data_IF_789876966782
#
_entry.id   IF_789876966782
#
_cell.length_a   1.000
_cell.length_b   1.000
_cell.length_c   1.000
_cell.angle_alpha   90.00
_cell.angle_beta   90.00
_cell.angle_gamma   90.00
#
_symmetry.space_group_name_H-M   'P 1'
#
loop_
_entity.id
_entity.type
_entity.pdbx_description
1 polymer ?
#
# COMPACT_ATOMS: atom_id res chain seq x y z
N UNK A 1 5.78 12.89 17.28
CA UNK A 1 5.11 12.49 16.35
C UNK A 1 7.12 11.05 15.52
N UNK A 2 6.74 9.83 14.96
CA UNK A 2 7.75 9.24 14.84
C UNK A 2 8.57 9.92 13.22
N UNK A 3 9.28 10.05 13.21
CA UNK A 3 10.26 10.21 11.70
C UNK A 3 10.23 8.98 11.01
N UNK A 4 9.21 7.74 11.16
CA UNK A 4 9.31 6.58 10.42
C UNK A 4 7.97 6.22 9.73
N UNK A 5 8.09 5.50 8.61
CA UNK A 5 6.87 5.00 8.26
C UNK A 5 7.09 3.85 7.46
N UNK A 6 6.43 2.92 7.76
CA UNK A 6 6.27 1.47 7.29
C UNK A 6 5.41 1.82 6.55
N UNK A 7 5.48 1.24 5.02
CA UNK A 7 5.00 0.60 3.93
C UNK A 7 4.81 -0.61 3.48
N UNK A 8 3.21 -1.15 3.48
CA UNK A 8 3.02 -2.68 3.09
C UNK A 8 2.59 -2.47 1.82
N UNK A 9 3.54 -2.98 0.70
CA UNK A 9 3.61 -3.32 -0.93
C UNK A 9 3.05 -4.45 -1.37
N UNK A 10 1.37 -4.53 -1.55
CA UNK A 10 0.58 -5.97 -1.93
C UNK A 10 0.99 -6.49 -3.26
N UNK A 11 0.65 -7.79 -3.17
CA UNK A 11 1.14 -8.11 -5.89
C UNK A 11 0.32 -9.46 -4.95
N UNK A 12 -1.27 -8.81 -6.23
CA UNK A 12 -2.37 -10.02 -6.12
C UNK A 12 -2.14 -10.74 -6.85
N UNK A 13 -1.32 -10.20 -7.99
CA UNK A 13 -1.72 -11.07 -9.58
C UNK A 13 0.19 -12.05 -9.94
N UNK A 14 0.49 -12.20 -9.06
CA UNK A 14 1.39 -13.13 -9.03
C UNK A 14 1.97 -13.69 -10.24
N UNK A 15 0.75 -14.53 -10.28
CA UNK A 15 0.54 -15.98 -11.50
C UNK A 15 1.94 -16.77 -10.94
N UNK A 16 2.11 -17.07 -12.47
CA UNK A 16 3.61 -18.37 -12.45
C UNK A 16 5.35 -17.58 -12.49
N UNK A 17 5.76 -17.78 -11.23
CA UNK A 17 6.81 -17.32 -10.72
C UNK A 17 8.20 -17.63 -11.83
N UNK A 18 7.74 -19.37 -12.61
CA UNK A 18 8.80 -19.00 -13.41
C UNK A 18 8.74 -18.83 -14.75
N UNK A 19 7.99 -17.81 -15.00
CA UNK A 19 7.96 -16.61 -16.11
C UNK A 19 9.25 -15.67 -15.23
N UNK A 20 10.24 -15.72 -16.03
CA UNK A 20 11.55 -14.70 -15.94
C UNK A 20 10.75 -13.08 -16.27
N UNK A 21 9.81 -12.49 -17.25
CA UNK A 21 9.15 -11.32 -17.05
C UNK A 21 8.26 -11.11 -15.87
N UNK A 22 8.09 -12.44 -15.04
CA UNK A 22 6.85 -11.64 -14.56
C UNK A 22 7.55 -11.41 -12.72
N UNK A 23 8.78 -12.20 -12.75
CA UNK A 23 9.48 -11.86 -11.39
C UNK A 23 10.50 -11.07 -11.91
N UNK A 24 10.65 -10.61 -13.24
CA UNK A 24 11.39 -9.30 -13.30
C UNK A 24 10.77 -7.76 -12.57
N UNK A 25 9.33 -8.06 -13.22
CA UNK A 25 8.71 -6.85 -12.82
C UNK A 25 8.23 -6.61 -11.39
N UNK A 26 8.16 -7.55 -10.42
CA UNK A 26 8.28 -7.76 -9.11
C UNK A 26 9.39 -7.13 -8.51
N UNK A 27 10.81 -7.60 -8.66
CA UNK A 27 11.73 -7.50 -8.40
C UNK A 27 11.90 -6.16 -8.53
N UNK A 28 12.01 -5.42 -9.93
CA UNK A 28 12.04 -4.01 -10.15
C UNK A 28 10.76 -3.32 -9.49
N UNK A 29 9.63 -3.39 -9.31
CA UNK A 29 8.99 -2.77 -8.10
C UNK A 29 9.50 -2.38 -7.20
N UNK A 30 10.33 -3.41 -6.50
CA UNK A 30 10.39 -3.53 -4.89
C UNK A 30 11.69 -2.69 -4.80
N UNK A 31 12.24 -3.11 -6.10
CA UNK A 31 13.99 -1.98 -6.46
C UNK A 31 13.68 -0.60 -6.66
N UNK A 32 12.59 -0.41 -6.89
CA UNK A 32 11.91 0.98 -7.44
C UNK A 32 11.24 1.80 -6.08
N UNK A 33 11.04 1.06 -5.13
CA UNK A 33 10.70 1.42 -3.86
C UNK A 33 12.03 1.78 -3.02
N UNK A 34 13.24 0.96 -3.27
CA UNK A 34 14.04 1.01 -2.53
C UNK A 34 15.27 1.93 -2.41
N UNK A 35 14.90 2.90 -3.87
CA UNK A 35 15.55 3.89 -4.63
C UNK A 35 15.18 5.02 -4.28
N UNK A 36 13.74 5.25 -3.53
CA UNK A 36 13.13 6.20 -3.49
C UNK A 36 13.80 7.06 -2.77
N UNK A 37 13.49 8.19 -2.40
CA UNK A 37 14.44 9.20 -1.59
C UNK A 37 13.73 8.52 -0.07
N UNK A 38 14.56 9.15 1.01
CA UNK A 38 14.06 8.25 2.48
C UNK A 38 13.54 6.93 2.18
N UNK A 39 13.39 5.78 1.79
CA UNK A 39 14.02 4.68 1.92
C UNK A 39 15.04 3.80 2.49
N UNK A 40 14.63 3.17 3.36
CA UNK A 40 16.10 2.57 4.51
C UNK A 40 16.31 1.43 3.44
N UNK A 41 16.54 1.43 2.26
CA UNK A 41 17.09 0.19 1.51
C UNK A 41 16.91 -1.21 1.36
N UNK A 42 17.39 -2.30 0.42
CA UNK A 42 17.44 -3.41 0.52
C UNK A 42 17.37 -4.46 1.90
N UNK A 43 18.06 -3.73 2.58
CA UNK A 43 18.57 -4.46 3.67
C UNK A 43 17.53 -4.36 4.87
N UNK A 44 16.48 -3.50 4.90
CA UNK A 44 15.47 -2.88 5.72
C UNK A 44 13.84 -3.46 4.86
N UNK A 45 13.58 -3.77 3.99
CA UNK A 45 13.02 -4.54 2.84
C UNK A 45 12.34 -5.91 3.17
N UNK A 46 11.52 -6.49 3.88
CA UNK A 46 11.15 -7.22 4.36
C UNK A 46 10.44 -8.17 2.85
N UNK A 47 10.84 -8.94 2.06
CA UNK A 47 10.73 -9.66 0.52
C UNK A 47 11.47 -10.91 1.00
N UNK A 48 10.27 -11.75 0.69
CA UNK A 48 10.58 -13.78 1.11
C UNK A 48 11.28 -14.05 -0.01
N UNK A 49 11.06 -13.46 -1.27
CA UNK A 49 12.03 -13.75 -2.40
C UNK A 49 13.31 -13.87 -2.37
N UNK A 50 13.87 -12.82 -1.60
CA UNK A 50 15.49 -12.90 -1.53
C UNK A 50 15.79 -14.06 -0.43
N UNK A 51 15.09 -14.18 0.54
CA UNK A 51 15.44 -15.45 1.34
C UNK A 51 15.28 -17.01 0.98
N UNK A 52 14.04 -16.63 -0.10
CA UNK A 52 13.67 -18.13 -0.58
C UNK A 52 15.40 -18.06 -2.11
N UNK A 53 15.67 -17.28 -2.66
CA UNK A 53 16.76 -17.48 -3.41
C UNK A 53 18.00 -17.74 -2.45
N UNK A 54 18.67 -17.66 -1.60
CA UNK A 54 19.32 -17.88 -0.25
C UNK A 54 19.11 -18.98 -0.11
N UNK A 55 18.35 -19.80 0.33
CA UNK A 55 17.76 -20.95 0.50
C UNK A 55 18.01 -21.87 -1.01
N UNK A 56 17.56 -21.85 -1.98
CA UNK A 56 17.81 -22.76 -3.24
C UNK A 56 19.56 -22.16 -3.37
N UNK A 57 20.06 -21.36 -3.00
CA UNK A 57 21.81 -21.31 -3.50
C UNK A 57 22.30 -22.33 -2.26
N UNK A 58 22.10 -22.49 -1.13
CA UNK A 58 22.53 -23.33 -0.06
C UNK A 58 21.92 -24.73 -0.47
N UNK A 59 20.99 -25.00 -0.89
CA UNK A 59 20.44 -26.33 -1.29
C UNK A 59 21.54 -26.76 -2.38
N UNK A 60 21.35 -26.03 -3.58
CA UNK A 60 22.41 -26.23 -4.43
C UNK A 60 23.87 -26.53 -4.48
N UNK A 61 24.41 -25.39 -3.17
CA UNK A 61 26.03 -25.60 -2.39
C UNK A 61 26.02 -27.54 -1.81
N UNK A 62 25.27 -27.95 -1.13
CA UNK A 62 25.05 -28.52 -0.65
C UNK A 62 24.90 -29.45 -1.75
N UNK A 63 24.81 -29.45 -2.51
CA UNK A 63 24.35 -31.27 -3.46
C UNK A 63 26.01 -30.76 -4.12
N UNK A 64 26.22 -29.79 -4.34
CA UNK A 64 27.67 -29.52 -5.54
C UNK A 64 28.85 -30.10 -4.31
N UNK A 65 28.74 -30.11 -2.88
CA UNK A 65 29.67 -30.46 -2.24
C UNK A 65 29.56 -32.13 -1.73
N UNK A 66 28.47 -32.71 -1.85
CA UNK A 66 28.25 -34.03 -1.89
C UNK A 66 28.36 -34.62 -2.92
N UNK A 67 28.25 -34.36 -4.18
CA UNK A 67 28.64 -34.76 -5.91
C UNK A 67 30.05 -34.64 -6.10
N UNK A 68 30.98 -33.46 -5.31
CA UNK A 68 32.56 -33.85 -5.65
C UNK A 68 32.93 -34.68 -4.65
N UNK A 69 31.87 -35.28 -3.68
CA UNK A 69 33.15 -36.42 -3.06
C UNK A 69 32.67 -37.74 -3.55
N UNK A 70 31.77 -37.49 -4.89
CA UNK A 70 31.65 -38.81 -5.65
C UNK A 70 32.15 -38.89 -7.09
N UNK A 71 32.65 -37.75 -7.89
CA UNK A 71 33.46 -38.03 -9.20
C UNK A 71 34.13 -36.88 -9.26
N UNK A 72 35.49 -37.67 -8.95
CA UNK A 72 36.94 -37.78 -9.07
C UNK A 72 36.36 -38.33 -10.79
N UNK A 73 36.30 -37.30 -11.94
CA UNK A 73 36.72 -37.58 -13.46
C UNK A 73 35.13 -37.18 -14.03
N UNK A 74 35.65 -35.74 -14.50
CA UNK A 74 35.03 -35.54 -15.65
C UNK A 74 34.69 -33.70 -15.55
N UNK A 75 35.42 -33.12 -16.70
CA UNK A 75 35.56 -31.57 -17.00
C UNK A 75 34.28 -31.31 -16.97
N UNK A 76 33.35 -30.68 -15.88
CA UNK A 76 32.57 -30.22 -16.30
C UNK A 76 32.49 -28.50 -16.48
N UNK A 77 31.94 -28.36 -17.94
CA UNK A 77 31.72 -26.69 -17.47
C UNK A 77 31.03 -26.16 -16.52
N UNK A 78 31.13 -25.33 -15.46
CA UNK A 78 30.66 -24.58 -14.61
C UNK A 78 29.47 -23.84 -15.32
N UNK A 79 28.41 -24.10 -15.96
CA UNK A 79 27.26 -22.84 -16.54
C UNK A 79 26.54 -22.65 -14.81
N UNK A 80 27.43 -21.86 -13.82
CA UNK A 80 26.41 -21.94 -12.71
C UNK A 80 24.96 -21.80 -12.20
N UNK A 81 24.68 -22.69 -11.91
CA UNK A 81 22.55 -23.35 -11.81
C UNK A 81 22.79 -21.64 -10.88
N UNK A 82 21.89 -21.18 -11.95
CA UNK A 82 21.10 -19.83 -11.89
C UNK A 82 19.97 -20.65 -11.23
N UNK A 83 19.60 -19.97 -9.54
CA UNK A 83 17.97 -20.22 -8.53
C UNK A 83 17.28 -19.94 -9.52
N UNK A 84 16.44 -21.26 -9.94
CA UNK A 84 14.99 -21.14 -10.58
C UNK A 84 13.95 -21.59 -9.68
N UNK A 85 12.82 -20.96 -9.65
CA UNK A 85 11.81 -21.12 -8.83
C UNK A 85 11.23 -22.12 -9.19
N UNK A 86 11.40 -22.78 -7.83
CA UNK A 86 10.37 -24.68 -7.93
C UNK A 86 9.36 -24.62 -7.02
N UNK A 87 8.54 -24.97 -7.50
CA UNK A 87 7.31 -24.99 -6.61
C UNK A 87 7.20 -25.96 -5.57
N UNK A 88 7.81 -26.65 -6.08
CA UNK A 88 8.20 -27.80 -5.02
C UNK A 88 9.18 -28.07 -3.67
N UNK A 89 9.81 -27.05 -4.35
CA UNK A 89 11.00 -26.36 -2.98
C UNK A 89 9.95 -25.58 -1.98
N UNK A 90 8.92 -24.98 -2.02
CA UNK A 90 8.12 -23.76 -1.71
C UNK A 90 7.78 -24.36 -0.06
N UNK A 91 7.25 -25.62 -0.29
CA UNK A 91 6.11 -26.51 1.11
C UNK A 91 8.04 -26.92 1.99
N UNK A 92 8.77 -27.20 1.54
CA UNK A 92 10.22 -27.13 2.13
C UNK A 92 10.37 -25.80 2.64
N UNK A 93 10.92 -24.65 2.09
CA UNK A 93 11.34 -23.98 2.64
C UNK A 93 10.28 -23.06 3.60
N UNK A 94 8.90 -23.04 3.35
CA UNK A 94 8.44 -22.38 4.01
C UNK A 94 7.90 -23.51 6.13
N UNK A 95 8.48 -24.70 5.26
CA UNK A 95 8.94 -25.45 6.71
C UNK A 95 9.72 -25.54 7.61
N UNK A 96 11.38 -25.02 7.07
CA UNK A 96 12.09 -24.75 7.71
C UNK A 96 12.24 -23.64 8.94
N UNK A 97 12.30 -23.85 10.20
CA UNK A 97 12.15 -23.07 11.12
C UNK A 97 12.23 -21.56 11.19
N UNK A 98 14.04 -21.07 10.20
CA UNK A 98 13.94 -19.84 9.86
C UNK A 98 12.96 -19.00 9.18
N UNK A 99 12.56 -20.18 8.10
CA UNK A 99 11.46 -19.53 6.94
C UNK A 99 10.23 -18.88 7.40
N UNK A 100 9.78 -20.18 8.41
CA UNK A 100 7.93 -20.38 8.71
C UNK A 100 7.50 -19.19 8.87
N UNK A 101 8.40 -17.84 9.44
CA UNK A 101 7.65 -16.92 9.31
C UNK A 101 7.01 -15.87 8.15
N UNK A 102 7.80 -16.62 6.95
CA UNK A 102 6.88 -16.55 5.77
C UNK A 102 5.35 -16.76 5.21
N UNK A 103 4.78 -17.74 6.35
CA UNK A 103 3.46 -17.93 5.97
C UNK A 103 2.39 -17.27 6.14
N UNK A 104 3.14 -15.86 7.28
CA UNK A 104 1.90 -14.85 7.58
C UNK A 104 1.74 -14.03 6.51
N UNK A 105 2.80 -14.31 5.30
CA UNK A 105 3.18 -13.20 3.89
C UNK A 105 2.42 -13.55 2.75
N UNK A 106 2.51 -14.94 2.70
CA UNK A 106 2.33 -15.34 1.67
C UNK A 106 0.85 -16.11 1.46
N UNK A 107 0.02 -15.99 0.42
CA UNK A 107 -1.57 -16.20 0.16
C UNK A 107 -1.64 -17.60 -0.86
N UNK A 108 -1.81 -18.64 -0.64
CA UNK A 108 -1.64 -19.90 -1.55
C UNK A 108 -3.57 -20.03 -2.03
N UNK A 109 -3.30 -20.57 -3.22
CA UNK A 109 -4.68 -20.85 -3.66
C UNK A 109 -4.77 -22.47 -3.37
N UNK A 110 -5.78 -23.28 -3.53
CA UNK A 110 -6.23 -24.57 -3.61
C UNK A 110 -5.42 -25.62 -3.68
N UNK A 111 -4.97 -24.92 -5.00
CA UNK A 111 -3.91 -25.97 -5.59
C UNK A 111 -2.62 -25.81 -5.58
N UNK A 112 -2.40 -25.20 -4.31
CA UNK A 112 -0.65 -25.16 -3.64
C UNK A 112 -0.03 -23.49 -4.55
N UNK A 113 -0.74 -23.36 -5.32
CA UNK A 113 0.08 -22.15 -6.29
C UNK A 113 0.11 -20.93 -5.21
N UNK A 114 0.86 -20.25 -5.47
CA UNK A 114 1.14 -18.68 -4.38
C UNK A 114 0.16 -17.40 -5.37
N UNK A 115 -0.78 -17.01 -4.83
CA UNK A 115 -1.60 -16.29 -5.21
C UNK A 115 -1.14 -14.83 -5.14
N UNK A 116 -1.07 -14.46 -3.79
CA UNK A 116 -0.29 -13.11 -3.36
C UNK A 116 0.52 -13.23 -2.43
N UNK A 117 1.02 -11.91 -2.28
CA UNK A 117 2.14 -11.69 -0.93
C UNK A 117 1.82 -10.38 -0.79
N UNK A 118 2.68 -9.88 0.22
CA UNK A 118 3.13 -8.41 0.77
C UNK A 118 4.22 -8.36 1.23
N UNK A 119 4.87 -7.62 0.38
CA UNK A 119 6.15 -6.83 0.79
C UNK A 119 6.42 -5.61 2.15
N UNK A 120 7.26 -5.23 3.43
CA UNK A 120 7.01 -4.30 4.02
C UNK A 120 8.33 -3.73 3.64
N UNK A 121 7.87 -2.21 3.26
CA UNK A 121 9.26 -0.95 3.42
C UNK A 121 9.57 0.22 4.15
N UNK A 122 10.20 0.44 4.59
CA UNK A 122 10.37 1.45 5.26
C UNK A 122 11.11 2.82 4.83
N UNK A 123 10.33 3.71 5.46
CA UNK A 123 10.93 5.35 4.66
C UNK A 123 11.33 5.52 6.48
N UNK A 124 12.13 6.84 6.23
CA UNK A 124 12.50 7.85 7.33
C UNK A 124 13.32 9.03 7.14
N UNK A 125 12.68 10.04 8.00
CA UNK A 125 13.11 11.24 7.75
C UNK A 125 12.02 12.61 8.14
N UNK A 126 13.38 13.81 8.53
CA UNK A 126 11.97 14.68 9.54
C UNK A 126 10.70 15.37 8.90
N UNK A 127 10.48 15.16 7.52
CA UNK A 127 9.22 15.42 6.77
C UNK A 127 8.13 14.73 7.04
N UNK A 128 8.15 13.17 8.06
CA UNK A 128 8.07 12.17 7.80
C UNK A 128 7.07 12.59 9.27
N UNK A 129 7.74 13.60 9.99
CA UNK A 129 6.73 14.41 11.13
C UNK A 129 5.31 15.11 10.70
N UNK A 130 5.26 15.55 9.38
CA UNK A 130 4.28 16.74 8.67
C UNK A 130 3.39 15.73 8.05
N UNK A 131 1.94 15.44 8.34
CA UNK A 131 1.06 14.97 8.02
C UNK A 131 0.81 15.14 6.37
N UNK A 132 0.80 16.45 6.37
CA UNK A 132 0.96 17.00 4.50
C UNK A 132 2.28 16.20 3.91
N UNK A 133 3.18 15.99 4.54
CA UNK A 133 3.94 15.47 3.35
C UNK A 133 4.00 13.50 2.98
N UNK A 134 3.61 12.92 5.01
CA UNK A 134 3.08 11.92 4.32
C UNK A 134 2.16 11.54 3.77
N UNK A 135 1.06 12.47 3.40
CA UNK A 135 0.17 12.10 2.32
C UNK A 135 0.44 12.18 1.14
N UNK A 136 1.29 13.44 0.63
CA UNK A 136 2.25 13.46 -0.70
C UNK A 136 2.76 12.57 -0.81
N UNK A 137 3.61 11.39 0.05
CA UNK A 137 4.83 10.56 -0.09
C UNK A 137 3.90 9.73 -0.61
N UNK A 138 2.39 9.01 0.42
CA UNK A 138 1.64 8.02 -0.12
C UNK A 138 0.96 7.82 -1.15
N UNK A 139 0.75 9.41 -1.94
CA UNK A 139 0.63 9.76 -3.21
C UNK A 139 1.37 9.48 -3.96
N UNK A 140 2.58 9.95 -4.17
CA UNK A 140 4.21 8.92 -4.68
C UNK A 140 4.03 7.46 -4.92
N UNK A 141 3.71 6.76 -3.57
CA UNK A 141 3.90 5.42 -3.90
C UNK A 141 2.72 5.07 -4.57
N UNK A 142 1.33 5.06 -4.73
CA UNK A 142 0.45 4.98 -5.15
C UNK A 142 0.93 5.13 -6.65
N UNK A 143 1.46 6.20 -7.10
CA UNK A 143 1.87 6.05 -9.00
C UNK A 143 2.90 5.59 -9.17
N UNK A 144 4.13 5.04 -8.28
CA UNK A 144 4.71 4.00 -8.44
C UNK A 144 4.00 2.31 -8.85
N UNK A 145 2.93 2.19 -8.02
CA UNK A 145 2.31 0.87 -7.95
C UNK A 145 1.42 0.93 -9.06
N UNK A 146 0.75 2.14 -9.28
CA UNK A 146 -0.04 2.41 -11.23
C UNK A 146 1.00 1.92 -12.17
N UNK A 147 2.25 2.08 -12.21
CA UNK A 147 2.82 1.75 -13.45
C UNK A 147 2.53 -0.19 -13.42
N UNK A 148 2.71 -0.69 -11.93
CA UNK A 148 2.38 -2.17 -12.40
C UNK A 148 0.87 -2.53 -12.14
N UNK A 149 0.08 -2.31 -12.26
CA UNK A 149 -1.07 -2.83 -12.30
C UNK A 149 -1.22 -4.09 -13.31
N UNK A 150 -0.21 -5.10 -14.24
CA UNK A 150 -0.53 -5.81 -13.97
C UNK A 150 0.36 -7.30 -13.12
N UNK A 151 0.67 -7.00 -12.30
CA UNK A 151 1.32 -7.68 -11.39
C UNK A 151 -0.06 -7.37 -10.11
N UNK A 152 -1.20 -6.36 -10.55
CA UNK A 152 -2.04 -6.22 -9.25
C UNK A 152 -1.43 -5.34 -8.29
N UNK A 153 -0.42 -4.76 -8.21
CA UNK A 153 0.48 -4.42 -6.98
C UNK A 153 -0.92 -3.22 -6.73
N UNK A 154 -0.17 -2.83 -5.08
CA UNK A 154 -0.77 -1.52 -4.41
C UNK A 154 -0.10 -1.46 -3.28
N UNK A 155 -0.38 -0.30 -2.85
CA UNK A 155 -0.04 0.22 -1.55
C UNK A 155 -0.61 0.19 -0.06
N UNK A 156 -0.67 -0.09 0.92
CA UNK A 156 -1.14 0.16 2.29
C UNK A 156 -0.58 0.23 3.44
N UNK A 157 -1.15 1.56 4.35
CA UNK A 157 -0.47 1.94 5.10
C UNK A 157 -1.30 1.91 6.53
N UNK A 158 -1.06 1.87 7.58
CA UNK A 158 -1.88 1.72 8.96
C UNK A 158 -2.51 3.27 8.34
N UNK A 159 -1.85 4.53 8.72
CA UNK A 159 -2.52 5.77 8.55
C UNK A 159 -3.20 5.96 7.03
N UNK A 160 -3.48 5.28 6.40
CA UNK A 160 -4.12 5.59 4.87
C UNK A 160 -5.08 6.36 4.73
N UNK A 161 -5.94 5.45 5.94
CA UNK A 161 -7.40 5.53 6.12
C UNK A 161 -7.47 7.16 6.64
N UNK A 162 -6.63 8.07 7.32
CA UNK A 162 -6.84 9.13 7.54
C UNK A 162 -6.60 10.31 6.53
N UNK A 163 -4.65 9.44 6.13
CA UNK A 163 -4.46 10.70 4.93
C UNK A 163 -4.86 10.71 3.75
N UNK A 164 -5.32 9.94 3.23
CA UNK A 164 -6.62 10.19 2.26
C UNK A 164 -7.95 11.42 2.62
N UNK A 165 -8.27 11.58 3.85
CA UNK A 165 -9.29 12.29 4.02
C UNK A 165 -8.58 13.99 4.13
N UNK A 166 -7.28 14.12 4.53
CA UNK A 166 -6.46 15.38 4.88
C UNK A 166 -6.82 16.48 3.49
N UNK A 167 -6.67 15.83 2.51
CA UNK A 167 -7.01 16.96 1.11
C UNK A 167 -8.29 17.45 1.10
N UNK A 168 -9.06 16.36 1.48
CA UNK A 168 -11.19 16.97 1.60
C UNK A 168 -11.41 17.54 2.84
N UNK A 169 -10.65 17.50 3.82
CA UNK A 169 -11.18 18.24 5.16
C UNK A 169 -11.40 19.27 5.52
N UNK A 170 -10.31 20.36 3.96
CA UNK A 170 -10.30 21.49 4.81
C UNK A 170 -11.71 22.46 3.40
N UNK A 171 -11.68 21.59 2.56
CA UNK A 171 -12.70 22.20 1.53
C UNK A 171 -14.14 21.04 2.28
N UNK A 172 -14.18 20.73 2.36
CA UNK A 172 -15.83 20.20 3.31
C UNK A 172 -15.96 21.05 4.25
N UNK A 173 -14.95 21.32 5.14
CA UNK A 173 -15.27 22.27 6.35
C UNK A 173 -15.66 23.65 6.18
N UNK A 174 -15.27 24.35 5.11
CA UNK A 174 -15.44 25.61 3.98
C UNK A 174 -16.83 25.42 3.09
N UNK A 175 -17.21 24.03 2.66
CA UNK A 175 -18.34 23.77 2.02
C UNK A 175 -19.75 23.85 3.45
N UNK A 176 -19.48 22.80 4.51
CA UNK A 176 -20.41 22.60 5.16
C UNK A 176 -20.40 23.99 6.05
N UNK A 177 -19.43 24.75 6.16
CA UNK A 177 -19.77 26.24 6.54
C UNK A 177 -20.84 27.09 6.31
N UNK A 178 -20.33 27.18 4.59
CA UNK A 178 -21.04 28.63 4.23
C UNK A 178 -22.63 27.36 3.79
N UNK A 179 -22.84 26.56 3.60
CA UNK A 179 -24.40 25.99 3.63
C UNK A 179 -24.79 25.93 5.24
N UNK A 180 -23.90 26.00 6.29
CA UNK A 180 -24.51 26.21 7.48
C UNK A 180 -25.09 27.53 7.50
N UNK A 181 -24.52 28.93 7.68
CA UNK A 181 -24.66 30.08 7.32
C UNK A 181 -25.59 30.70 6.53
N UNK A 182 -25.63 29.71 4.80
CA UNK A 182 -27.14 29.92 4.08
C UNK A 182 -28.39 29.45 4.48
N UNK A 183 -28.42 28.06 5.33
CA UNK A 183 -29.55 28.05 6.06
C UNK A 183 -29.80 28.90 7.33
N UNK A 184 -29.05 29.54 7.88
CA UNK A 184 -29.39 30.08 8.93
C UNK A 184 -30.10 31.65 8.59
N UNK A 185 -28.95 32.29 7.60
CA UNK A 185 -29.77 33.37 6.73
C UNK A 185 -31.49 32.97 6.19
N UNK A 186 -31.19 32.56 5.63
CA UNK A 186 -32.66 31.72 5.11
C UNK A 186 -33.63 31.66 6.35
N UNK A 187 -33.56 30.96 7.07
CA UNK A 187 -34.18 30.62 8.28
C UNK A 187 -34.61 32.04 8.90
N UNK A 188 -33.85 32.93 8.77
CA UNK A 188 -33.58 34.25 9.73
C UNK A 188 -34.62 35.50 9.05
N UNK A 189 -34.53 35.23 7.56
CA UNK A 189 -35.26 36.04 6.80
C UNK A 189 -36.95 35.36 6.63
N UNK A 190 -37.12 34.24 6.49
CA UNK A 190 -38.48 33.90 6.60
C UNK A 190 -38.78 34.28 8.26
N UNK A 191 -38.47 34.21 8.88
CA UNK A 191 -39.26 34.82 10.34
C UNK A 191 -39.33 36.16 10.39
N UNK A 192 -38.08 36.92 10.02
CA UNK A 192 -38.42 38.43 9.75
C UNK A 192 -39.67 38.78 8.80
N UNK A 193 -39.70 38.14 7.60
CA UNK A 193 -40.68 38.54 6.79
C UNK A 193 -41.94 38.10 7.27
N UNK A 194 -42.20 36.58 7.77
CA UNK A 194 -43.62 36.62 8.57
C UNK A 194 -43.83 37.46 9.72
N UNK A 195 -42.72 38.03 10.38
CA UNK A 195 -43.14 39.22 11.35
C UNK A 195 -43.51 40.03 10.78
N UNK A 196 -42.96 40.87 10.05
CA UNK A 196 -43.48 42.14 9.10
C UNK A 196 -44.62 41.77 8.33
N UNK A 197 -45.36 40.89 7.80
CA UNK A 197 -46.58 40.58 7.39
C UNK A 197 -47.62 40.55 8.21
N UNK A 198 -46.73 39.90 9.68
CA UNK A 198 -48.26 40.16 10.87
C UNK A 198 -48.60 41.18 11.40
N UNK A 199 -47.52 42.24 11.32
CA UNK A 199 -47.98 43.62 11.96
C UNK A 199 -48.54 44.14 10.73
N UNK A 200 -47.96 44.31 9.30
CA UNK A 200 -48.70 44.77 7.87
C UNK A 200 -50.43 44.55 8.53
N UNK A 201 -50.92 42.86 8.47
CA UNK A 201 -52.43 42.63 8.35
C UNK A 201 -53.05 43.18 9.82
N UNK A 202 -51.86 43.52 11.24
CA UNK A 202 -53.01 43.92 11.87
C UNK A 202 -52.94 45.74 12.08
N UNK A 203 -52.13 45.97 11.67
CA UNK A 203 -52.18 47.56 11.39
C UNK A 203 -53.54 47.80 10.06
N UNK A 204 -53.83 46.73 9.11
CA UNK A 204 -54.95 46.91 8.34
C UNK A 204 -56.06 46.64 9.02
N UNK A 205 -56.03 45.86 10.07
CA UNK A 205 -57.16 45.68 11.23
C UNK A 205 -57.52 46.54 11.74
N UNK A 206 -56.82 47.53 12.36
CA UNK A 206 -57.39 48.30 13.44
C UNK A 206 -57.53 49.82 12.78
N UNK A 207 -56.95 49.87 11.26
CA UNK A 207 -57.48 51.34 10.62
C UNK A 207 -59.29 50.66 10.09
N UNK A 208 -59.27 49.43 9.98
CA UNK A 208 -60.84 49.34 9.60
C UNK A 208 -62.16 49.16 10.80
N UNK A 209 -61.92 49.05 11.86
CA UNK A 209 -62.28 48.89 12.91
C UNK A 209 -62.38 50.52 14.06
N UNK A 210 -61.58 51.45 13.06
CA UNK A 210 -62.14 52.87 13.56
C UNK A 210 -62.56 53.96 12.25
N UNK A 211 -63.04 53.13 11.60
CA UNK A 211 -64.37 53.67 10.52
C UNK A 211 -65.27 53.17 10.67
#
# INVERSE_FOLDING_TARGET
>A
MPSYMPVSIFIEKVGDLRNHSKMERIQSLIETFEKEPNNMGAPFTHFWLRDYERYLASEIAEEENDEEIEENNQTKNQTLKQPSFKHSQMSSFLGWPEYRHWNGFLRFNKNGHLESFFVITAFHGPALVEWNSRANLLGRWRQIVDNYTDIGAFVWVEESQFLDQIETLVPATVQSSIATLICLFLSLLAIRWGKLLAISNYNERLIQSQE
#
